data_IF_163108126255
#
_entry.id   IF_163108126255
#
_cell.length_a   1.000
_cell.length_b   1.000
_cell.length_c   1.000
_cell.angle_alpha   90.00
_cell.angle_beta   90.00
_cell.angle_gamma   90.00
#
_symmetry.space_group_name_H-M   'P 1'
#
loop_
_entity.id
_entity.type
_entity.pdbx_description
1 polymer ?
#
# COMPACT_ATOMS: atom_id res chain seq x y z
N UNK A 1 16.92 11.24 11.89
CA UNK A 1 16.26 11.83 10.72
C UNK A 1 14.80 12.48 11.17
N UNK A 2 14.10 13.54 10.22
CA UNK A 2 13.15 14.13 10.36
C UNK A 2 12.25 13.43 9.81
N UNK A 3 11.42 12.52 10.05
CA UNK A 3 10.61 11.83 9.15
C UNK A 3 8.95 12.82 9.17
N UNK A 4 8.73 13.43 7.87
CA UNK A 4 7.15 13.59 7.96
C UNK A 4 6.29 13.09 7.28
N UNK A 5 5.01 12.99 7.35
CA UNK A 5 3.84 13.30 6.72
C UNK A 5 4.15 13.90 5.19
N UNK A 6 3.30 13.56 3.84
CA UNK A 6 3.88 13.87 3.28
C UNK A 6 2.36 13.02 2.15
N UNK A 7 1.37 14.03 1.35
CA UNK A 7 -0.08 13.73 0.88
C UNK A 7 -0.14 14.31 -0.73
N UNK A 8 -0.91 13.98 -1.23
CA UNK A 8 -1.32 14.64 -2.15
C UNK A 8 -2.25 15.24 -2.08
N UNK A 9 -2.23 16.76 -2.42
CA UNK A 9 -3.52 17.49 -1.48
C UNK A 9 -4.87 17.05 -2.52
N UNK A 10 -4.67 16.92 -3.79
CA UNK A 10 -5.62 16.38 -5.15
C UNK A 10 -5.88 15.12 -4.82
N UNK A 11 -5.22 14.08 -4.22
CA UNK A 11 -5.72 12.51 -3.76
C UNK A 11 -5.93 12.07 -2.55
N UNK A 12 -6.17 13.26 -1.26
CA UNK A 12 -6.48 13.00 -0.28
C UNK A 12 -7.61 12.02 0.11
N UNK A 13 -8.71 12.07 -0.75
CA UNK A 13 -9.41 11.26 -1.27
C UNK A 13 -9.61 9.79 -1.50
N UNK A 14 -8.59 9.89 -2.11
CA UNK A 14 -8.41 7.92 -2.62
C UNK A 14 -7.00 7.33 -1.00
N UNK A 15 -6.64 8.20 -0.10
CA UNK A 15 -6.01 8.14 0.88
C UNK A 15 -4.27 7.81 0.36
N UNK A 16 -3.87 8.96 -0.40
CA UNK A 16 -2.29 9.16 -0.45
C UNK A 16 -1.91 9.58 0.49
N UNK A 17 -1.35 9.37 1.45
CA UNK A 17 -0.75 9.91 2.31
C UNK A 17 0.58 8.40 2.31
N UNK A 18 1.67 9.14 3.02
CA UNK A 18 2.84 8.55 3.25
C UNK A 18 3.76 8.96 4.08
N UNK A 19 4.65 8.20 4.82
CA UNK A 19 5.95 8.49 5.35
C UNK A 19 6.82 8.93 4.63
N UNK A 20 7.45 10.04 4.95
CA UNK A 20 8.69 10.41 4.30
C UNK A 20 9.93 9.38 4.86
N UNK A 21 10.42 8.78 3.21
CA UNK A 21 12.05 7.86 3.88
C UNK A 21 12.82 8.30 3.44
N UNK A 22 12.92 10.17 2.67
CA UNK A 22 14.00 10.57 2.10
C UNK A 22 14.98 11.09 3.30
N UNK A 23 16.33 10.82 3.05
CA UNK A 23 16.79 10.99 4.67
C UNK A 23 17.68 12.61 4.42
N UNK A 24 17.15 13.32 3.37
CA UNK A 24 17.41 14.63 3.13
C UNK A 24 16.70 15.80 2.82
N UNK A 25 16.85 16.92 2.64
CA UNK A 25 15.98 18.47 2.84
C UNK A 25 15.49 18.10 1.10
N UNK A 26 14.11 18.09 0.48
CA UNK A 26 14.17 18.09 -0.56
C UNK A 26 12.75 19.35 -0.39
N UNK A 27 12.56 19.31 -1.88
CA UNK A 27 10.96 20.04 -2.58
C UNK A 27 10.70 19.38 -2.91
N UNK A 28 9.09 19.17 -2.46
CA UNK A 28 8.05 18.80 -3.21
C UNK A 28 7.22 19.72 -3.94
N UNK A 29 6.71 19.13 -5.37
CA UNK A 29 5.24 19.67 -6.37
C UNK A 29 4.53 20.68 -5.24
N UNK A 30 4.28 21.61 -6.20
CA UNK A 30 3.30 22.21 -5.76
C UNK A 30 1.50 21.49 -4.95
N UNK A 31 1.54 20.59 -5.98
CA UNK A 31 0.39 19.59 -5.19
C UNK A 31 0.68 18.60 -3.73
N UNK A 32 1.79 18.63 -3.59
CA UNK A 32 2.13 17.97 -1.99
C UNK A 32 2.58 18.54 -1.13
N UNK A 33 1.48 18.14 -0.20
CA UNK A 33 2.15 18.85 1.12
C UNK A 33 3.31 18.06 2.24
N UNK A 34 3.63 18.68 3.34
CA UNK A 34 4.56 18.09 3.99
C UNK A 34 4.64 18.60 5.05
N UNK A 35 3.96 17.59 6.28
CA UNK A 35 4.02 18.42 7.73
C UNK A 35 4.51 17.40 8.51
N UNK A 36 5.44 17.87 9.70
CA UNK A 36 6.33 17.17 10.72
C UNK A 36 5.08 16.12 11.72
N UNK A 37 5.10 15.54 12.26
CA UNK A 37 4.72 15.14 13.19
C UNK A 37 4.81 15.65 14.83
N UNK A 38 3.60 15.65 16.03
CA UNK A 38 4.50 16.10 17.03
C UNK A 38 4.67 15.12 17.92
N UNK A 39 5.60 15.29 18.92
CA UNK A 39 6.29 14.41 19.36
C UNK A 39 5.59 13.37 20.02
N UNK A 40 3.90 13.13 20.54
CA UNK A 40 3.42 12.05 20.44
C UNK A 40 3.27 10.97 19.53
N UNK A 41 3.80 11.37 18.22
CA UNK A 41 3.74 10.34 17.28
C UNK A 41 4.69 9.97 16.76
N UNK A 42 5.03 8.77 17.53
CA UNK A 42 6.67 8.64 17.74
C UNK A 42 7.22 7.82 15.95
N UNK A 43 6.29 6.96 15.04
CA UNK A 43 6.15 6.70 14.15
C UNK A 43 5.23 7.38 12.86
N UNK A 44 5.33 8.05 12.15
CA UNK A 44 4.52 8.60 11.03
C UNK A 44 3.69 7.63 10.51
N UNK A 45 4.22 6.22 10.35
CA UNK A 45 3.78 5.16 9.50
C UNK A 45 2.54 4.71 10.13
N UNK A 46 2.31 5.47 11.92
CA UNK A 46 0.62 4.74 12.16
C UNK A 46 0.04 6.10 12.05
N UNK A 47 0.15 6.77 11.43
CA UNK A 47 -0.90 7.74 10.62
C UNK A 47 -1.14 7.73 9.09
N UNK A 48 -0.10 7.11 8.63
CA UNK A 48 -0.34 7.01 7.62
C UNK A 48 -1.27 5.62 7.08
N UNK A 49 -1.19 4.68 7.84
CA UNK A 49 -2.29 3.33 7.70
C UNK A 49 -3.49 3.85 8.33
N UNK A 50 -3.47 5.18 9.44
CA UNK A 50 -4.79 5.62 9.86
C UNK A 50 -5.34 6.46 9.00
N UNK A 51 -5.12 7.39 8.39
CA UNK A 51 -5.44 7.78 7.27
C UNK A 51 -5.93 6.81 5.76
N UNK A 52 -5.52 6.30 5.79
CA UNK A 52 -6.15 4.86 4.77
C UNK A 52 -7.08 3.99 5.06
N UNK A 53 -7.68 4.46 6.21
CA UNK A 53 -8.89 3.67 7.00
C UNK A 53 -9.95 5.00 6.49
N UNK A 54 -10.81 3.37 6.02
CA UNK A 54 -12.01 3.70 5.13
C UNK A 54 -12.94 5.24 5.73
N UNK A 55 -13.05 5.19 7.28
CA UNK A 55 -13.92 5.88 7.68
C UNK A 55 -12.57 7.75 7.73
N UNK A 56 -11.64 7.41 7.74
CA UNK A 56 -10.70 8.63 7.38
C UNK A 56 -10.75 9.07 6.09
N UNK A 57 -10.76 8.40 5.05
CA UNK A 57 -11.06 8.69 3.61
C UNK A 57 -12.31 9.03 3.52
N UNK A 58 -13.57 8.41 3.66
CA UNK A 58 -15.00 9.57 4.10
C UNK A 58 -14.47 10.92 4.30
N UNK A 59 -14.33 11.07 5.70
CA UNK A 59 -13.90 12.22 6.33
C UNK A 59 -13.78 13.37 5.07
N UNK A 60 -11.93 12.72 4.45
CA UNK A 60 -11.11 13.35 3.74
C UNK A 60 -12.34 13.78 2.44
N UNK A 61 -13.36 12.87 1.74
CA UNK A 61 -14.08 13.11 0.66
C UNK A 61 -14.79 14.20 1.15
N UNK A 62 -15.67 14.20 2.48
CA UNK A 62 -16.63 15.01 2.91
C UNK A 62 -15.98 17.09 3.34
N UNK A 63 -14.61 16.57 3.32
CA UNK A 63 -13.83 17.90 3.42
C UNK A 63 -12.95 18.79 2.42
N UNK A 64 -12.46 17.58 1.53
CA UNK A 64 -12.14 18.12 0.00
C UNK A 64 -13.20 18.83 -0.76
N UNK A 65 -12.72 20.17 -1.66
CA UNK A 65 -13.42 20.80 -2.01
C UNK A 65 -13.13 20.99 -3.49
N UNK A 66 -13.88 21.02 -4.29
CA UNK A 66 -13.18 21.29 -5.94
C UNK A 66 -14.63 21.44 -6.57
N UNK A 67 -14.43 22.10 -7.57
CA UNK A 67 -16.08 22.17 -8.70
C UNK A 67 -15.38 20.95 -10.22
N UNK A 68 -14.71 20.91 -10.12
CA UNK A 68 -13.58 19.58 -11.01
C UNK A 68 -13.27 18.61 -10.96
N UNK A 69 -13.68 17.52 -11.27
CA UNK A 69 -13.36 16.11 -10.90
C UNK A 69 -12.01 15.87 -11.32
N UNK A 70 -11.30 15.49 -10.19
CA UNK A 70 -9.77 15.59 -10.00
C UNK A 70 -9.15 16.67 -9.53
N UNK A 71 -9.89 18.13 -9.97
CA UNK A 71 -9.05 18.72 -8.66
C UNK A 71 -9.48 19.35 -7.39
N UNK A 72 -10.65 18.36 -6.86
CA UNK A 72 -10.96 18.03 -5.59
C UNK A 72 -9.36 18.52 -4.41
N UNK A 73 -9.75 19.35 -3.66
CA UNK A 73 -8.59 19.50 -3.10
C UNK A 73 -8.56 19.47 -1.23
N UNK A 74 -7.89 18.73 -0.84
CA UNK A 74 -8.12 18.81 0.37
C UNK A 74 -6.89 19.87 1.43
N UNK A 75 -7.79 21.11 1.69
CA UNK A 75 -6.51 22.26 2.32
C UNK A 75 -6.23 21.73 3.74
N UNK A 76 -4.71 22.81 3.98
CA UNK A 76 -4.08 22.33 5.23
C UNK A 76 -5.43 22.33 6.37
N UNK A 77 -6.17 23.63 6.51
CA UNK A 77 -7.30 23.70 7.33
C UNK A 77 -7.91 23.09 7.92
N UNK A 78 -8.24 22.51 6.37
CA UNK A 78 -9.53 21.29 6.70
C UNK A 78 -9.03 20.14 7.24
N UNK A 79 -7.65 19.60 6.47
CA UNK A 79 -7.22 18.71 7.69
C UNK A 79 -6.71 18.29 8.69
N UNK A 80 -6.55 19.85 9.32
CA UNK A 80 -6.24 20.00 10.89
C UNK A 80 -7.21 19.99 11.72
N UNK A 81 -8.32 20.84 11.07
CA UNK A 81 -9.55 20.33 11.79
C UNK A 81 -10.06 19.21 11.93
N UNK A 82 -9.73 18.47 11.48
CA UNK A 82 -9.88 16.94 11.75
C UNK A 82 -9.34 16.45 13.31
N UNK A 83 -10.25 15.63 13.60
CA UNK A 83 -10.08 15.29 14.91
C UNK A 83 -9.80 13.30 14.55
N UNK A 84 -8.22 13.48 15.75
CA UNK A 84 -7.44 12.10 15.12
C UNK A 84 -7.55 11.18 16.49
N UNK A 85 -8.05 10.39 16.77
CA UNK A 85 -7.62 9.68 17.91
C UNK A 85 -6.23 9.40 17.90
N UNK A 86 -5.24 9.70 19.06
CA UNK A 86 -3.65 9.28 18.83
C UNK A 86 -3.68 8.43 20.30
N UNK A 87 -3.42 7.27 19.71
CA UNK A 87 -3.18 6.09 20.64
C UNK A 87 -1.92 6.80 21.74
N UNK A 88 -1.79 5.63 23.25
CA UNK A 88 -0.25 6.22 23.33
C UNK A 88 0.51 5.23 23.35
N UNK A 89 1.63 5.97 23.00
CA UNK A 89 2.60 5.90 22.59
C UNK A 89 3.46 4.08 22.11
N UNK A 90 3.02 3.42 23.44
CA UNK A 90 3.08 2.08 23.08
C UNK A 90 2.31 1.13 22.48
N UNK A 91 0.91 1.66 22.65
CA UNK A 91 -0.36 1.22 21.91
C UNK A 91 0.22 1.55 20.39
N UNK A 92 0.72 2.74 19.83
CA UNK A 92 1.35 3.12 18.73
C UNK A 92 2.28 1.71 18.08
N UNK A 93 3.21 1.54 18.89
CA UNK A 93 4.09 0.45 18.35
C UNK A 93 3.67 -0.98 18.40
N UNK A 94 2.40 -1.26 19.32
CA UNK A 94 1.61 -2.61 19.53
C UNK A 94 0.96 -2.55 17.67
N UNK A 95 0.27 -1.73 17.29
CA UNK A 95 -0.67 -1.93 16.55
C UNK A 95 0.30 -1.94 15.16
N UNK A 96 1.44 -0.90 14.84
CA UNK A 96 2.70 -1.10 14.12
C UNK A 96 2.94 -2.47 13.59
N UNK A 97 3.70 -3.12 14.99
CA UNK A 97 4.21 -4.23 15.11
C UNK A 97 2.64 -5.91 14.62
N UNK A 98 2.26 -4.94 15.53
CA UNK A 98 0.74 -6.42 14.73
C UNK A 98 0.88 -6.56 12.50
N UNK A 99 0.92 -5.25 12.60
CA UNK A 99 0.46 -5.12 11.03
C UNK A 99 1.62 -5.62 10.04
N UNK A 100 2.65 -5.25 10.74
CA UNK A 100 4.22 -5.81 9.99
C UNK A 100 4.33 -7.10 9.57
N UNK A 101 3.60 -7.86 11.42
CA UNK A 101 3.92 -9.31 11.15
C UNK A 101 2.48 -9.98 9.92
N UNK A 102 1.22 -9.31 10.19
CA UNK A 102 0.62 -9.69 9.49
C UNK A 102 1.07 -9.36 7.96
N UNK A 103 1.24 -8.17 7.26
CA UNK A 103 2.29 -8.14 6.38
C UNK A 103 2.99 -9.49 5.36
N UNK A 104 4.10 -9.16 6.69
CA UNK A 104 4.99 -11.14 5.97
C UNK A 104 4.59 -11.92 6.07
N UNK A 105 3.34 -12.28 6.88
CA UNK A 105 2.56 -13.66 6.79
C UNK A 105 1.87 -13.70 5.62
N UNK A 106 1.42 -12.51 4.99
CA UNK A 106 0.92 -12.54 3.36
C UNK A 106 1.73 -12.21 2.38
N UNK A 107 2.75 -11.58 2.35
CA UNK A 107 3.63 -11.43 1.35
C UNK A 107 4.37 -13.24 1.70
N UNK A 108 4.69 -14.07 2.46
CA UNK A 108 5.15 -15.39 2.36
C UNK A 108 4.11 -16.03 1.73
N UNK A 109 2.73 -16.04 1.77
CA UNK A 109 1.77 -16.53 0.75
C UNK A 109 1.69 -15.99 -0.27
N UNK A 110 2.37 -14.84 -0.71
CA UNK A 110 1.91 -14.56 -2.19
C UNK A 110 3.45 -15.20 -2.61
N UNK A 111 4.82 -15.05 -2.03
CA UNK A 111 5.73 -15.68 -2.45
C UNK A 111 5.32 -16.91 -2.94
N UNK A 112 5.26 -18.18 -1.99
CA UNK A 112 4.50 -19.41 -2.32
C UNK A 112 4.17 -19.45 -3.40
N UNK A 113 2.56 -19.16 -3.68
CA UNK A 113 1.83 -19.05 -4.83
C UNK A 113 2.91 -18.84 -6.14
N UNK A 114 3.63 -17.46 -5.98
CA UNK A 114 4.22 -17.46 -6.84
C UNK A 114 5.44 -18.02 -7.31
N UNK A 115 5.78 -19.02 -6.42
CA UNK A 115 6.99 -20.14 -6.39
C UNK A 115 5.74 -21.47 -7.25
N UNK A 116 4.75 -21.59 -6.97
CA UNK A 116 4.16 -22.60 -7.44
C UNK A 116 3.39 -22.26 -9.11
N UNK A 117 3.13 -21.33 -9.13
CA UNK A 117 3.09 -20.67 -10.63
C UNK A 117 3.82 -21.28 -11.51
N UNK A 118 5.38 -20.57 -11.21
CA UNK A 118 6.35 -20.99 -11.81
C UNK A 118 7.19 -22.22 -12.05
N UNK A 119 6.95 -23.39 -10.77
CA UNK A 119 6.94 -24.27 -11.30
C UNK A 119 6.17 -25.28 -12.05
N UNK A 120 5.07 -24.64 -12.11
CA UNK A 120 3.54 -25.22 -12.98
C UNK A 120 4.28 -25.08 -14.22
N UNK A 121 4.63 -23.33 -14.99
CA UNK A 121 5.14 -23.04 -16.03
C UNK A 121 6.22 -24.16 -16.35
N UNK A 122 7.04 -24.18 -15.75
CA UNK A 122 8.33 -25.03 -16.19
C UNK A 122 8.32 -26.85 -16.49
N UNK A 123 7.38 -26.91 -15.57
CA UNK A 123 6.76 -28.33 -15.88
C UNK A 123 5.70 -28.80 -17.33
N UNK A 124 4.95 -27.32 -17.56
CA UNK A 124 4.31 -27.57 -18.21
C UNK A 124 5.26 -27.58 -20.11
N UNK A 125 6.38 -26.91 -19.96
CA UNK A 125 7.81 -26.78 -20.65
C UNK A 125 8.12 -27.91 -21.03
N UNK A 126 8.16 -28.47 -19.94
CA UNK A 126 9.33 -29.94 -19.72
C UNK A 126 8.26 -31.22 -20.02
N UNK A 127 6.54 -30.81 -19.97
CA UNK A 127 5.81 -31.79 -20.33
C UNK A 127 5.70 -31.85 -21.81
N UNK A 128 5.45 -30.89 -22.70
CA UNK A 128 5.92 -30.26 -23.87
C UNK A 128 6.92 -30.99 -25.02
N UNK A 129 8.46 -30.36 -24.22
CA UNK A 129 9.17 -30.82 -24.33
C UNK A 129 9.69 -32.41 -24.37
N UNK A 130 8.79 -33.16 -23.38
CA UNK A 130 9.05 -34.63 -23.80
C UNK A 130 8.43 -35.76 -24.45
N UNK A 131 6.94 -34.11 -24.67
CA UNK A 131 6.05 -35.18 -25.73
C UNK A 131 6.57 -34.96 -27.48
N UNK A 132 6.73 -33.57 -27.80
CA UNK A 132 7.57 -33.30 -29.07
C UNK A 132 8.88 -34.53 -29.58
N UNK A 133 9.51 -34.32 -28.26
CA UNK A 133 10.98 -35.26 -28.63
C UNK A 133 10.47 -36.83 -28.44
N UNK A 134 8.94 -37.11 -28.08
CA UNK A 134 9.18 -38.49 -28.04
C UNK A 134 9.16 -39.20 -27.20
N UNK A 135 9.93 -38.40 -25.91
CA UNK A 135 9.98 -39.02 -24.80
C UNK A 135 8.83 -39.32 -23.58
N UNK A 136 7.58 -39.29 -24.44
CA UNK A 136 5.88 -39.42 -23.66
C UNK A 136 5.62 -40.06 -25.07
N UNK A 137 4.83 -40.83 -24.75
CA UNK A 137 3.54 -41.39 -25.71
C UNK A 137 2.16 -41.17 -25.44
N UNK A 138 1.55 -40.00 -26.61
CA UNK A 138 0.86 -39.55 -26.51
C UNK A 138 0.27 -40.48 -26.87
N UNK A 139 -1.09 -41.02 -26.54
CA UNK A 139 -2.29 -41.95 -26.94
C UNK A 139 -3.36 -40.84 -27.60
N UNK A 140 -4.46 -41.86 -28.62
CA UNK A 140 -5.51 -41.03 -28.90
C UNK A 140 -6.40 -40.25 -27.86
N UNK A 141 -6.48 -40.89 -27.00
CA UNK A 141 -7.74 -40.43 -25.74
C UNK A 141 -7.26 -38.91 -25.00
N UNK A 142 -5.80 -38.61 -25.20
CA UNK A 142 -5.00 -37.19 -24.51
C UNK A 142 -5.54 -36.23 -25.53
N UNK A 143 -5.93 -36.13 -26.58
CA UNK A 143 -5.99 -35.32 -27.77
C UNK A 143 -7.64 -35.10 -27.59
N UNK A 144 -8.73 -35.49 -27.71
CA UNK A 144 -10.19 -35.09 -27.88
C UNK A 144 -10.88 -34.74 -26.52
N UNK A 145 -9.73 -33.87 -25.69
CA UNK A 145 -10.48 -32.98 -24.37
C UNK A 145 -10.61 -31.54 -24.67
#
# INVERSE_FOLDING_TARGET
>A
MITGIVFNKLKAHLGVFFKSSIPFKGIVSPDYAVYKCKAYIEDVKYLELLFRHPSYIEQFIIRATGIVEGLIRLYTGDLFDMAVPVAPPQEQREILNHIDIKGKEIDQAISIEQMQIDKLKEYKTSLINSAVTGKIKITPEMVEG
#
